data_IF_888702232322
#
_entry.id   IF_888702232322
#
_cell.length_a   1.000
_cell.length_b   1.000
_cell.length_c   1.000
_cell.angle_alpha   90.00
_cell.angle_beta   90.00
_cell.angle_gamma   90.00
#
_symmetry.space_group_name_H-M   'P 1'
#
loop_
_entity.id
_entity.type
_entity.pdbx_description
1 polymer ?
#
# COMPACT_ATOMS: atom_id res chain seq x y z
N UNK A 1 -17.86 -14.29 28.31
CA UNK A 1 -16.51 -14.07 27.31
C UNK A 1 -17.31 -14.61 25.94
N UNK A 2 -17.23 -13.39 25.66
CA UNK A 2 -17.94 -13.76 23.88
C UNK A 2 -17.51 -14.75 23.22
N UNK A 3 -18.30 -15.55 22.41
CA UNK A 3 -17.91 -17.03 21.63
C UNK A 3 -17.72 -16.54 20.71
N UNK A 4 -15.87 -16.51 20.26
CA UNK A 4 -15.35 -15.78 19.13
C UNK A 4 -15.67 -16.82 17.92
N UNK A 5 -16.07 -18.38 18.42
CA UNK A 5 -16.47 -19.34 17.35
C UNK A 5 -17.73 -18.72 16.50
N UNK A 6 -18.60 -17.91 16.49
CA UNK A 6 -19.80 -18.19 16.22
C UNK A 6 -19.79 -16.83 14.94
N UNK A 7 -20.42 -16.77 13.96
CA UNK A 7 -20.61 -15.59 13.40
C UNK A 7 -21.49 -14.97 13.61
N UNK A 8 -21.23 -13.39 14.32
CA UNK A 8 -21.70 -12.82 15.18
C UNK A 8 -21.76 -11.42 13.81
N UNK A 9 -22.81 -10.98 13.84
CA UNK A 9 -23.44 -9.73 12.57
C UNK A 9 -23.86 -8.76 13.60
N UNK A 10 -23.47 -7.73 12.63
CA UNK A 10 -23.67 -6.05 13.65
C UNK A 10 -24.14 -5.03 12.53
N UNK A 11 -24.98 -4.10 12.66
CA UNK A 11 -25.36 -3.04 11.67
C UNK A 11 -24.16 -2.49 11.14
N UNK A 12 -23.65 -1.56 9.96
CA UNK A 12 -23.33 -0.83 9.48
C UNK A 12 -23.81 0.48 9.92
N UNK A 13 -22.59 1.25 11.03
CA UNK A 13 -23.04 2.58 11.11
C UNK A 13 -23.17 3.49 9.70
N UNK A 14 -24.16 4.18 9.69
CA UNK A 14 -24.77 5.13 8.43
C UNK A 14 -24.93 3.94 7.37
N UNK A 15 -25.29 3.09 7.21
CA UNK A 15 -25.44 2.15 6.34
C UNK A 15 -26.83 1.42 6.06
N UNK A 16 -28.01 2.18 6.50
CA UNK A 16 -29.03 1.14 6.71
C UNK A 16 -29.18 0.13 5.66
N UNK A 17 -29.49 -0.78 6.01
CA UNK A 17 -30.15 -2.10 5.38
C UNK A 17 -28.65 -2.80 5.16
N UNK A 18 -27.58 -2.97 6.05
CA UNK A 18 -26.31 -3.44 5.58
C UNK A 18 -25.67 -4.39 6.97
N UNK A 19 -25.21 -5.33 7.32
CA UNK A 19 -24.05 -5.77 8.34
C UNK A 19 -23.34 -6.17 8.07
N UNK A 20 -22.21 -6.18 8.87
CA UNK A 20 -20.70 -6.84 8.61
C UNK A 20 -20.71 -8.21 9.65
N UNK A 21 -20.07 -9.01 9.47
CA UNK A 21 -19.35 -10.21 10.24
C UNK A 21 -18.05 -9.59 11.25
N UNK A 22 -17.54 -10.20 12.61
CA UNK A 22 -16.82 -10.55 13.12
C UNK A 22 -15.70 -11.46 11.88
N UNK A 23 -16.02 -12.37 11.07
CA UNK A 23 -15.49 -12.61 9.97
C UNK A 23 -15.11 -12.17 8.87
N UNK A 24 -15.45 -10.68 9.10
CA UNK A 24 -14.97 -10.43 7.77
C UNK A 24 -16.11 -10.51 6.53
N UNK A 25 -17.04 -10.62 6.19
CA UNK A 25 -18.21 -10.89 5.86
C UNK A 25 -18.91 -9.79 5.60
N UNK A 26 -19.93 -9.19 4.46
CA UNK A 26 -20.91 -8.18 4.26
C UNK A 26 -22.26 -8.97 3.90
N UNK A 27 -22.94 -8.57 4.34
CA UNK A 27 -24.67 -8.95 4.09
C UNK A 27 -25.40 -8.14 3.93
N UNK A 28 -26.34 -7.64 3.18
CA UNK A 28 -27.60 -6.91 2.98
C UNK A 28 -28.73 -7.22 3.97
N UNK A 29 -29.68 -6.78 4.31
CA UNK A 29 -30.76 -7.49 4.98
C UNK A 29 -31.83 -7.35 4.35
N UNK A 30 -32.63 -8.07 4.62
CA UNK A 30 -34.22 -8.01 3.98
C UNK A 30 -34.91 -6.31 4.48
N UNK A 31 -35.54 -5.79 3.13
CA UNK A 31 -36.26 -4.15 3.33
C UNK A 31 -36.95 -4.53 2.56
N UNK A 32 -38.02 -3.54 2.89
CA UNK A 32 -39.15 -3.06 2.12
C UNK A 32 -38.79 -2.23 1.71
N UNK A 33 -39.11 -1.70 0.23
CA UNK A 33 -38.91 -0.59 -0.46
C UNK A 33 -40.30 0.08 -1.37
N UNK A 34 -40.46 0.91 -1.17
CA UNK A 34 -41.42 1.76 -1.68
C UNK A 34 -40.70 2.27 -3.01
N UNK A 35 -41.74 1.58 -4.24
CA UNK A 35 -41.29 2.16 -5.57
C UNK A 35 -42.27 3.57 -5.94
N UNK A 36 -42.19 4.88 -5.74
CA UNK A 36 -42.46 5.62 -6.34
C UNK A 36 -43.49 5.41 -7.75
N UNK A 37 -42.66 5.43 -9.05
CA UNK A 37 -43.26 5.33 -9.56
C UNK A 37 -44.98 4.52 -10.55
N UNK A 38 -44.83 3.33 -9.42
CA UNK A 38 -46.15 2.02 -9.23
C UNK A 38 -46.83 2.37 -8.32
N UNK A 39 -46.04 3.37 -7.07
CA UNK A 39 -46.78 3.38 -5.90
C UNK A 39 -47.54 2.09 -5.13
N UNK A 40 -46.16 1.18 -5.50
CA UNK A 40 -46.15 0.04 -4.56
C UNK A 40 -44.93 -0.54 -3.81
N UNK A 41 -45.17 -1.20 -2.79
CA UNK A 41 -44.33 -1.69 -2.11
C UNK A 41 -43.72 -2.71 -2.23
N UNK A 42 -42.15 -3.19 -2.71
CA UNK A 42 -41.81 -4.31 -2.84
C UNK A 42 -40.43 -4.83 -1.45
N UNK A 43 -40.31 -6.43 -1.63
CA UNK A 43 -39.29 -6.89 -0.43
C UNK A 43 -37.58 -6.95 -1.31
N UNK A 44 -36.61 -6.14 -1.00
CA UNK A 44 -35.88 -6.89 -1.66
C UNK A 44 -35.28 -7.83 0.00
N UNK A 45 -34.65 -9.27 -0.43
CA UNK A 45 -33.95 -9.85 -0.23
C UNK A 45 -32.64 -10.12 0.41
N UNK A 46 -32.39 -10.03 1.57
CA UNK A 46 -31.09 -9.91 2.39
C UNK A 46 -30.00 -10.85 1.15
N UNK A 47 -28.53 -10.46 1.44
CA UNK A 47 -27.80 -11.12 0.84
C UNK A 47 -26.50 -11.20 0.83
N UNK A 48 -25.16 -11.90 1.39
CA UNK A 48 -24.16 -11.58 1.04
C UNK A 48 -23.27 -11.26 -0.21
N UNK A 49 -22.53 -9.84 0.29
CA UNK A 49 -22.24 -9.14 -0.61
C UNK A 49 -21.02 -9.93 -1.54
N UNK A 50 -20.54 -9.63 -2.71
CA UNK A 50 -19.70 -10.25 -3.46
C UNK A 50 -18.44 -9.24 -2.98
N UNK A 51 -17.19 -9.18 -2.83
CA UNK A 51 -15.92 -8.59 -2.39
C UNK A 51 -15.47 -8.89 -3.78
N UNK A 52 -14.01 -7.75 -3.53
CA UNK A 52 -13.51 -7.30 -4.67
C UNK A 52 -11.68 -7.60 -3.94
N UNK A 53 -10.97 -7.72 -3.67
CA UNK A 53 -9.43 -7.55 -3.82
C UNK A 53 -8.64 -6.34 -4.84
N UNK A 54 -8.17 -5.18 -4.27
CA UNK A 54 -7.60 -4.46 -5.17
C UNK A 54 -6.11 -5.07 -5.19
N UNK A 55 -5.37 -3.93 -6.27
CA UNK A 55 -4.50 -5.21 -6.44
C UNK A 55 -3.12 -4.59 -5.17
N UNK A 56 -3.74 -4.11 -4.17
CA UNK A 56 -2.92 -4.19 -2.50
C UNK A 56 -2.93 -5.49 -2.15
N UNK A 57 -4.26 -6.17 -2.30
CA UNK A 57 -5.00 -7.21 -1.72
C UNK A 57 -6.10 -7.18 -0.81
N UNK A 58 -5.81 -5.97 -0.72
CA UNK A 58 -7.54 -5.32 0.14
C UNK A 58 -8.66 -5.69 -0.51
N UNK A 59 -9.36 -6.28 0.43
CA UNK A 59 -10.63 -6.75 -0.01
C UNK A 59 -11.45 -5.55 0.03
N UNK A 60 -12.39 -4.97 -1.21
CA UNK A 60 -13.39 -3.78 -0.78
C UNK A 60 -15.05 -4.33 -1.31
N UNK A 61 -15.78 -3.96 -0.31
CA UNK A 61 -17.53 -4.08 -0.80
C UNK A 61 -17.77 -2.88 -1.13
N UNK A 62 -18.80 -2.73 -2.20
CA UNK A 62 -19.96 -1.71 -2.78
C UNK A 62 -21.41 -1.77 -1.91
N UNK A 63 -21.26 -0.99 -1.38
CA UNK A 63 -22.90 -0.53 -0.56
C UNK A 63 -23.11 0.84 -1.01
N UNK A 64 -24.79 0.58 -0.83
CA UNK A 64 -25.39 1.76 -0.78
C UNK A 64 -25.51 2.83 0.11
N UNK A 65 -25.23 3.83 -0.10
CA UNK A 65 -25.52 5.19 1.70
C UNK A 65 -26.45 6.11 0.63
N UNK A 66 -27.54 6.58 1.52
CA UNK A 66 -28.48 7.55 0.85
C UNK A 66 -28.66 7.55 -0.90
N UNK A 67 -28.67 6.33 -1.33
CA UNK A 67 -28.95 5.66 -2.93
C UNK A 67 -27.75 5.93 -3.72
N UNK A 68 -26.64 6.24 -2.82
CA UNK A 68 -25.40 6.37 -3.86
C UNK A 68 -24.66 5.33 -3.39
N UNK A 69 -23.78 4.55 -4.32
CA UNK A 69 -22.82 3.28 -4.30
C UNK A 69 -21.89 4.08 -4.10
N UNK A 70 -21.02 3.30 -2.88
CA UNK A 70 -19.72 3.51 -2.38
C UNK A 70 -19.35 2.40 -2.01
N UNK A 71 -17.42 2.18 -2.52
CA UNK A 71 -16.80 1.16 -2.46
C UNK A 71 -16.09 1.47 -1.33
N UNK A 72 -15.70 0.63 -0.30
CA UNK A 72 -15.07 0.91 1.14
C UNK A 72 -14.29 -0.43 1.69
N UNK A 73 -13.55 -0.32 2.01
CA UNK A 73 -12.54 -1.69 2.41
C UNK A 73 -13.38 -2.75 3.92
N UNK A 74 -13.36 -3.43 3.45
CA UNK A 74 -14.01 -4.44 4.48
C UNK A 74 -13.45 -4.29 5.89
N UNK A 75 -12.09 -3.95 6.04
CA UNK A 75 -10.97 -3.89 7.52
C UNK A 75 -12.08 -2.89 8.01
N UNK A 76 -12.29 -1.94 7.21
CA UNK A 76 -12.69 -0.45 8.25
C UNK A 76 -14.56 -0.51 8.37
N UNK A 77 -15.11 -1.12 7.41
CA UNK A 77 -16.56 -1.78 7.97
C UNK A 77 -16.79 -2.43 8.76
N UNK A 78 -15.55 -3.97 9.19
CA UNK A 78 -15.95 -4.36 10.26
C UNK A 78 -15.82 -3.89 11.59
N UNK A 79 -14.71 -3.36 11.22
CA UNK A 79 -13.98 -2.31 12.49
C UNK A 79 -15.13 -1.34 13.14
N UNK A 80 -15.48 -0.84 12.01
CA UNK A 80 -16.76 0.40 12.30
C UNK A 80 -17.79 -0.05 12.85
N UNK A 81 -18.21 -1.22 12.28
CA UNK A 81 -20.02 -2.12 12.81
C UNK A 81 -19.16 -2.64 14.47
N UNK A 82 -18.38 -3.09 14.84
CA UNK A 82 -18.04 -3.66 16.35
C UNK A 82 -17.87 -2.44 17.10
N UNK A 83 -16.45 -1.56 16.73
CA UNK A 83 -16.19 -0.54 17.46
C UNK A 83 -16.47 0.88 17.51
N UNK A 84 -16.97 1.25 16.81
CA UNK A 84 -17.61 2.93 16.01
C UNK A 84 -17.03 3.28 15.12
N UNK A 85 -16.70 4.69 15.15
CA UNK A 85 -16.08 5.62 14.48
C UNK A 85 -14.22 5.28 15.15
N UNK A 86 -13.57 5.63 13.59
CA UNK A 86 -12.16 5.40 13.43
C UNK A 86 -11.82 6.66 13.70
N UNK A 87 -11.28 7.05 14.74
CA UNK A 87 -10.52 8.38 15.04
C UNK A 87 -9.82 8.73 13.92
N UNK A 88 -9.71 10.06 13.50
CA UNK A 88 -8.79 10.47 12.24
C UNK A 88 -7.23 10.43 12.64
N UNK A 89 -6.70 9.98 13.67
CA UNK A 89 -5.00 10.38 13.67
C UNK A 89 -4.66 9.18 13.99
N UNK A 90 -5.81 7.67 13.78
CA UNK A 90 -5.75 6.22 13.87
C UNK A 90 -6.02 5.66 12.50
N UNK A 91 -5.38 4.46 12.38
CA UNK A 91 -5.38 3.10 11.03
C UNK A 91 -6.03 1.93 11.43
N UNK A 92 -6.84 1.30 11.10
CA UNK A 92 -6.93 -0.44 11.20
C UNK A 92 -5.71 -1.09 10.24
N UNK A 93 -5.03 -1.79 11.42
CA UNK A 93 -3.37 -2.48 10.76
C UNK A 93 -4.73 -4.54 10.65
N UNK A 94 -3.91 -5.40 10.12
CA UNK A 94 -3.69 -6.31 10.17
C UNK A 94 -2.83 -7.31 10.35
N UNK A 95 -2.88 -7.58 11.69
CA UNK A 95 -2.12 -8.59 12.84
C UNK A 95 -1.26 -9.50 12.45
N UNK A 96 -1.89 -10.39 11.19
CA UNK A 96 -0.84 -10.75 10.23
C UNK A 96 -0.48 -10.61 9.17
N UNK A 97 -0.48 -9.11 8.67
CA UNK A 97 -0.01 -8.47 7.91
C UNK A 97 -0.84 -9.02 6.48
N UNK A 98 -1.66 -10.11 6.69
CA UNK A 98 -2.44 -10.02 5.84
C UNK A 98 -3.87 -9.23 5.02
N UNK A 99 -4.02 -8.06 3.82
CA UNK A 99 -4.64 -7.35 3.85
C UNK A 99 -6.47 -8.15 3.28
N UNK A 100 -5.94 -9.22 3.37
CA UNK A 100 -7.66 -10.29 2.83
C UNK A 100 -7.96 -10.87 4.51
N UNK A 101 -7.72 -10.87 5.15
CA UNK A 101 -8.37 -11.18 6.97
C UNK A 101 -8.33 -10.18 7.40
N UNK A 102 -10.06 -9.82 7.23
CA UNK A 102 -10.39 -9.21 7.73
C UNK A 102 -11.69 -9.60 9.31
N UNK A 103 -11.36 -10.59 9.42
CA UNK A 103 -11.44 -11.26 10.78
C UNK A 103 -11.16 -9.95 11.84
N UNK A 104 -12.30 -9.84 12.48
CA UNK A 104 -12.67 -8.97 13.84
C UNK A 104 -11.02 -9.40 14.69
N UNK A 105 -10.87 -10.13 14.93
CA UNK A 105 -9.68 -11.01 16.22
C UNK A 105 -8.35 -10.48 15.23
N UNK A 106 -8.15 -10.14 13.75
CA UNK A 106 -6.92 -9.89 13.15
C UNK A 106 -6.96 -8.74 13.10
N UNK A 107 -7.78 -7.77 13.40
CA UNK A 107 -7.79 -6.26 13.37
C UNK A 107 -7.39 -5.46 14.62
N UNK A 108 -6.27 -4.48 14.16
CA UNK A 108 -6.05 -3.77 15.45
C UNK A 108 -6.33 -2.44 14.77
N UNK A 109 -6.40 -1.43 15.81
CA UNK A 109 -6.18 0.45 15.81
C UNK A 109 -4.85 0.46 16.36
N UNK A 110 -4.40 1.49 15.52
CA UNK A 110 -2.93 1.72 15.55
C UNK A 110 -2.80 3.44 14.88
N UNK A 111 -1.69 3.91 15.04
CA UNK A 111 -1.36 4.98 15.17
C UNK A 111 -0.46 5.08 13.75
N UNK A 112 -0.50 6.03 12.88
CA UNK A 112 0.27 6.19 11.71
C UNK A 112 1.88 5.61 11.96
N UNK A 113 2.64 6.14 13.16
CA UNK A 113 3.79 5.66 13.60
C UNK A 113 3.96 4.46 13.56
N UNK A 114 2.40 3.97 14.60
CA UNK A 114 2.86 2.10 15.04
C UNK A 114 2.67 1.28 14.16
N UNK A 115 1.76 1.33 12.70
CA UNK A 115 1.25 1.23 11.74
C UNK A 115 2.67 0.79 10.26
N UNK A 116 3.46 1.94 10.50
CA UNK A 116 4.56 2.02 9.38
C UNK A 116 5.66 0.91 10.58
N UNK A 117 5.33 0.95 11.52
CA UNK A 117 6.89 -0.05 12.36
C UNK A 117 5.89 -1.46 12.44
N UNK A 118 5.25 -1.03 12.18
CA UNK A 118 4.77 -3.19 12.72
C UNK A 118 5.05 -4.27 11.47
N UNK A 119 5.74 -5.13 12.10
CA UNK A 119 6.17 -6.32 11.52
C UNK A 119 7.20 -5.92 10.92
N UNK A 120 7.85 -7.11 9.88
CA UNK A 120 9.01 -6.91 9.49
C UNK A 120 9.63 -5.79 8.63
N UNK A 121 8.21 -5.16 8.17
CA UNK A 121 8.99 -3.81 7.04
C UNK A 121 10.43 -3.71 6.96
N UNK A 122 11.21 -3.05 8.47
CA UNK A 122 12.31 -2.46 8.41
C UNK A 122 13.27 -3.43 7.50
N UNK A 123 12.81 -4.99 8.28
CA UNK A 123 14.04 -6.02 7.65
C UNK A 123 13.71 -6.05 6.06
N UNK A 124 12.52 -6.21 5.65
CA UNK A 124 12.03 -6.05 4.76
C UNK A 124 13.19 -4.93 3.10
N UNK A 125 12.34 -3.52 4.16
CA UNK A 125 12.89 -2.72 3.41
C UNK A 125 14.92 -2.63 3.49
N UNK A 126 15.51 -2.94 4.36
CA UNK A 126 16.74 -3.49 4.42
C UNK A 126 17.19 -4.27 3.25
N UNK A 127 16.76 -5.30 3.26
CA UNK A 127 16.73 -6.84 2.50
C UNK A 127 16.78 -6.35 0.92
N UNK A 128 15.47 -5.51 0.72
CA UNK A 128 15.55 -4.51 -0.62
C UNK A 128 16.12 -3.63 -1.05
N UNK A 129 16.75 -3.09 -0.09
CA UNK A 129 18.30 -1.87 -0.15
C UNK A 129 19.58 -2.56 0.00
N UNK A 130 19.88 -3.54 0.58
CA UNK A 130 20.66 -4.29 -0.05
C UNK A 130 20.98 -4.96 -1.26
N UNK A 131 19.38 -5.75 -1.43
CA UNK A 131 19.56 -6.30 -2.81
C UNK A 131 19.62 -5.59 -4.38
N UNK A 132 19.13 -3.75 -4.15
CA UNK A 132 19.11 -2.82 -5.17
C UNK A 132 20.63 -2.37 -5.35
N UNK A 133 21.79 -2.97 -3.88
CA UNK A 133 23.15 -2.02 -4.53
C UNK A 133 24.25 -3.29 -5.53
N UNK A 134 23.56 -4.41 -5.94
CA UNK A 134 24.19 -5.37 -6.65
C UNK A 134 23.66 -4.89 -8.45
N UNK A 135 22.55 -3.81 -8.14
CA UNK A 135 22.26 -3.54 -9.31
C UNK A 135 22.89 -2.23 -9.70
N UNK A 136 24.37 -2.00 -9.32
CA UNK A 136 24.78 -0.79 -9.32
C UNK A 136 25.83 -0.73 -10.81
N UNK A 137 25.93 0.10 -11.33
CA UNK A 137 26.29 0.22 -12.74
C UNK A 137 28.14 0.13 -12.38
N UNK A 138 28.99 -0.44 -12.61
CA UNK A 138 30.36 0.43 -12.79
C UNK A 138 30.61 1.39 -13.23
N UNK A 139 31.56 1.87 -12.96
CA UNK A 139 31.85 3.46 -13.43
C UNK A 139 33.63 3.20 -13.79
N UNK A 140 33.64 3.85 -15.49
CA UNK A 140 35.27 3.60 -15.85
C UNK A 140 35.73 5.48 -15.59
N UNK A 141 36.83 5.44 -15.56
CA UNK A 141 37.40 7.16 -15.48
C UNK A 141 38.13 6.83 -16.28
N UNK A 142 38.57 7.84 -17.06
CA UNK A 142 39.53 8.23 -18.21
C UNK A 142 39.90 9.34 -18.51
N UNK A 143 41.21 9.30 -18.98
CA UNK A 143 41.70 10.98 -19.27
C UNK A 143 41.03 11.70 -19.91
N UNK A 144 41.72 12.76 -20.49
CA UNK A 144 40.98 13.36 -21.55
C UNK A 144 41.68 13.06 -23.32
N UNK A 145 42.86 12.18 -23.31
CA UNK A 145 43.12 11.68 -23.99
C UNK A 145 42.09 9.89 -24.53
N UNK A 146 41.68 9.51 -23.09
CA UNK A 146 40.88 8.65 -23.58
C UNK A 146 41.44 7.78 -23.37
N UNK A 147 42.92 8.07 -22.21
CA UNK A 147 43.71 6.41 -21.45
C UNK A 147 42.28 5.54 -20.23
N UNK A 148 42.21 4.72 -20.08
CA UNK A 148 41.34 4.18 -18.86
C UNK A 148 42.40 4.46 -17.68
N UNK A 149 42.01 5.21 -16.54
CA UNK A 149 43.05 5.45 -15.45
C UNK A 149 42.29 4.78 -14.08
N UNK A 150 40.65 4.64 -13.93
CA UNK A 150 40.30 3.72 -12.79
C UNK A 150 38.97 3.28 -13.05
N UNK A 151 38.73 1.68 -11.87
CA UNK A 151 37.73 1.32 -12.13
C UNK A 151 36.77 1.37 -11.19
N UNK A 152 35.87 1.64 -10.73
CA UNK A 152 34.43 1.84 -9.34
C UNK A 152 33.63 0.99 -9.62
N UNK A 153 33.02 0.36 -8.50
CA UNK A 153 32.19 -0.71 -8.79
C UNK A 153 30.27 0.24 -8.81
N UNK A 154 30.53 1.23 -8.60
CA UNK A 154 29.68 2.68 -8.89
C UNK A 154 30.07 3.81 -8.85
N UNK A 155 29.09 4.67 -8.91
CA UNK A 155 29.02 6.30 -9.21
C UNK A 155 29.81 6.55 -7.63
N UNK A 156 28.73 5.97 -7.07
CA UNK A 156 28.60 6.31 -5.48
C UNK A 156 30.14 6.24 -4.83
N UNK A 157 30.36 4.92 -5.28
CA UNK A 157 32.17 4.98 -5.07
C UNK A 157 33.01 5.22 -5.38
N UNK A 158 33.39 5.95 -7.08
CA UNK A 158 33.73 6.84 -7.64
C UNK A 158 33.84 8.14 -6.95
N UNK A 159 32.50 8.76 -6.67
CA UNK A 159 32.28 10.12 -5.64
C UNK A 159 33.23 9.93 -4.26
N UNK A 160 32.60 8.87 -3.81
CA UNK A 160 33.09 8.78 -2.37
C UNK A 160 34.83 8.96 -2.33
N UNK A 161 35.79 7.85 -3.32
CA UNK A 161 37.07 7.69 -3.30
C UNK A 161 37.80 9.05 -3.52
N UNK A 162 37.13 10.01 -4.51
CA UNK A 162 37.86 10.99 -5.13
C UNK A 162 36.90 12.26 -4.36
N UNK A 163 36.44 12.51 -3.48
CA UNK A 163 35.61 13.38 -2.74
C UNK A 163 35.15 13.84 -3.57
N UNK A 164 34.41 13.71 -4.39
CA UNK A 164 33.26 13.93 -5.94
C UNK A 164 31.93 14.32 -5.69
N UNK A 165 31.10 15.18 -6.39
CA UNK A 165 29.82 15.03 -6.04
C UNK A 165 29.74 14.48 -7.14
N UNK A 166 27.94 13.34 -6.69
CA UNK A 166 27.80 12.21 -7.44
C UNK A 166 26.91 12.53 -8.53
N UNK A 167 26.48 13.62 -8.43
CA UNK A 167 25.77 14.33 -9.47
C UNK A 167 26.43 15.05 -10.91
N UNK A 168 27.66 15.30 -10.80
CA UNK A 168 28.68 15.48 -11.61
C UNK A 168 29.24 14.69 -12.69
N UNK A 169 29.40 13.30 -11.92
CA UNK A 169 29.67 12.09 -12.69
C UNK A 169 28.47 11.64 -13.10
N UNK A 170 27.80 11.31 -12.49
CA UNK A 170 26.50 11.07 -12.92
C UNK A 170 25.94 11.61 -14.45
N UNK A 171 25.98 12.59 -14.38
CA UNK A 171 25.76 13.80 -15.46
C UNK A 171 26.59 13.64 -17.03
N UNK A 172 27.58 13.22 -16.66
CA UNK A 172 28.70 12.52 -17.77
C UNK A 172 28.63 11.36 -18.22
N UNK A 173 27.81 10.26 -17.46
CA UNK A 173 28.13 8.54 -17.75
C UNK A 173 26.92 8.52 -18.02
N UNK A 174 25.67 9.78 -17.93
CA UNK A 174 24.22 9.27 -18.65
C UNK A 174 24.52 10.16 -20.34
N UNK A 175 25.55 11.04 -20.49
CA UNK A 175 25.56 11.59 -21.61
C UNK A 175 24.71 12.93 -21.45
N UNK A 176 24.52 13.70 -20.70
CA UNK A 176 23.79 15.25 -20.55
C UNK A 176 24.87 16.48 -21.38
N UNK A 177 24.06 16.84 -22.49
CA UNK A 177 24.25 17.69 -23.70
C UNK A 177 25.12 18.19 -23.65
N UNK A 178 25.10 19.02 -22.57
CA UNK A 178 26.40 19.96 -22.34
C UNK A 178 27.77 19.77 -21.60
N UNK A 179 27.51 17.95 -20.54
CA UNK A 179 28.75 17.75 -19.71
C UNK A 179 29.39 16.33 -20.34
N UNK A 180 30.98 16.98 -21.06
CA UNK A 180 31.11 15.89 -21.38
C UNK A 180 32.57 15.19 -20.64
N UNK A 181 32.81 16.57 -19.25
CA UNK A 181 34.04 15.53 -18.71
C UNK A 181 33.05 16.26 -16.78
N UNK A 182 33.51 15.14 -15.88
CA UNK A 182 33.52 15.85 -14.39
C UNK A 182 35.09 15.99 -13.74
N UNK A 183 35.44 16.64 -13.06
CA UNK A 183 36.68 17.18 -12.37
C UNK A 183 38.15 16.53 -13.35
N UNK A 184 37.90 17.17 -14.53
CA UNK A 184 39.00 16.80 -15.71
C UNK A 184 39.29 15.77 -16.43
N UNK A 185 38.25 14.63 -15.50
CA UNK A 185 38.17 13.73 -16.85
C UNK A 185 36.60 12.70 -17.47
N UNK A 186 37.00 11.61 -18.12
CA UNK A 186 35.52 11.48 -19.28
C UNK A 186 35.06 10.72 -18.22
N UNK A 187 33.74 10.03 -17.98
CA UNK A 187 33.18 9.04 -17.33
C UNK A 187 32.03 8.23 -18.09
N UNK A 188 32.16 7.00 -17.95
CA UNK A 188 31.36 6.59 -18.73
C UNK A 188 30.82 5.22 -17.91
N UNK A 189 29.48 4.52 -18.19
CA UNK A 189 29.55 3.11 -17.49
C UNK A 189 30.02 2.03 -18.05
N UNK A 190 30.48 0.82 -17.52
CA UNK A 190 31.26 -0.06 -18.28
C UNK A 190 29.83 -0.63 -18.39
N UNK A 191 30.45 -1.30 -19.83
CA UNK A 191 29.14 -2.39 -21.00
C UNK A 191 28.81 -3.72 -20.13
#
# INVERSE_FOLDING_TARGET
MENYNEEIWKDIPDCEGYQASNFGNIRSVDRVVFNKGTNTTYTIRGRELKTVKDKRGYVRATISINGKLCTKTVHRIVWSAFYGTIPPDKEINHIDENPSNNSLLNLCLVSHKENINWGNWRVKQKVAKINRKDQSKQVLQFDLTGNLIHEYKSISDAARINNYKIQAIQSVCCGYKYRKTAYGYIWKFAN
#
